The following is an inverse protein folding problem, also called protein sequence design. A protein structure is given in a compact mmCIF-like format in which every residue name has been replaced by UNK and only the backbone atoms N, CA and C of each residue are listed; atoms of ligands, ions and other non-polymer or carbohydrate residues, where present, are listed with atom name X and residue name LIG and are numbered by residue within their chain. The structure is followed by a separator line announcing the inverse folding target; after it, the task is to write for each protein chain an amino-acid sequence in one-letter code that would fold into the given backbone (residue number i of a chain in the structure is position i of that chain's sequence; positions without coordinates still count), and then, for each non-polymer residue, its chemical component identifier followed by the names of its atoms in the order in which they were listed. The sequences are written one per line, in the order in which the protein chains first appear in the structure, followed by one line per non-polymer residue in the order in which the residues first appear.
data_IF_839472541133
#
_entry.id   IF_839472541133
#
_cell.length_a   1.000
_cell.length_b   1.000
_cell.length_c   1.000
_cell.angle_alpha   90.00
_cell.angle_beta   90.00
_cell.angle_gamma   90.00
#
_symmetry.space_group_name_H-M   'P 1'
#
loop_
_entity.id
_entity.type
_entity.pdbx_description
1 polymer ?
#
# COMPACT_ATOMS: atom_id res chain seq x y z
N UNK A 1 -29.93 41.34 67.81
CA UNK A 1 -29.29 40.18 68.54
C UNK A 1 -27.70 40.24 68.18
N UNK A 2 -26.50 39.63 68.76
CA UNK A 2 -25.20 39.13 68.27
C UNK A 2 -24.61 39.38 67.34
N UNK A 3 -23.71 39.86 66.82
CA UNK A 3 -22.39 40.46 67.63
C UNK A 3 -21.85 38.92 67.05
N UNK A 4 -20.65 38.58 66.13
CA UNK A 4 -19.18 39.69 66.62
C UNK A 4 -18.23 39.60 65.46
N UNK A 5 -17.47 40.67 65.63
CA UNK A 5 -15.68 40.65 65.05
C UNK A 5 -15.46 39.53 63.71
N UNK A 6 -14.51 39.87 62.87
CA UNK A 6 -13.39 40.54 62.70
C UNK A 6 -12.71 41.28 61.78
N UNK A 7 -11.54 41.81 62.10
CA UNK A 7 -10.72 42.55 61.19
C UNK A 7 -9.07 42.11 60.42
N UNK A 8 -8.32 42.65 59.88
CA UNK A 8 -7.06 42.60 59.41
C UNK A 8 -7.28 42.02 57.54
N UNK A 9 -6.81 41.89 56.65
CA UNK A 9 -5.84 43.46 56.18
C UNK A 9 -4.63 43.52 56.25
N UNK A 10 -3.87 43.88 54.91
CA UNK A 10 -2.56 44.94 54.62
C UNK A 10 -1.20 43.75 54.07
N UNK A 11 -0.60 44.27 53.26
CA UNK A 11 0.64 44.02 53.03
C UNK A 11 1.34 42.51 52.07
N UNK A 12 1.76 42.16 51.13
CA UNK A 12 2.91 43.13 50.58
C UNK A 12 4.62 42.49 50.32
N UNK A 13 5.14 42.23 49.73
CA UNK A 13 6.15 41.87 49.54
C UNK A 13 7.07 41.48 48.39
N UNK A 14 7.85 42.31 48.03
CA UNK A 14 8.72 41.88 47.05
C UNK A 14 9.83 41.20 47.63
N UNK A 15 10.60 40.71 46.93
CA UNK A 15 12.27 40.09 47.23
C UNK A 15 13.02 39.66 46.20
N UNK A 16 13.98 40.63 45.95
CA UNK A 16 14.94 40.45 45.03
C UNK A 16 15.94 40.43 45.65
N UNK A 17 17.02 39.44 44.99
CA UNK A 17 18.37 39.09 45.10
C UNK A 17 19.10 37.83 44.28
N UNK A 18 19.72 38.40 43.40
CA UNK A 18 21.58 38.51 43.00
C UNK A 18 22.44 37.71 43.50
N UNK A 19 23.28 37.04 42.34
CA UNK A 19 24.35 36.75 42.26
C UNK A 19 24.74 35.82 43.08
N UNK A 20 25.19 34.36 42.67
CA UNK A 20 26.66 34.21 42.48
C UNK A 20 27.37 33.85 41.38
N UNK A 21 28.73 33.49 40.85
CA UNK A 21 29.31 33.46 40.11
C UNK A 21 30.47 32.29 40.61
N UNK A 22 30.34 31.30 39.60
CA UNK A 22 31.74 30.46 39.26
C UNK A 22 31.68 30.15 37.55
N UNK A 23 32.48 30.07 36.73
CA UNK A 23 33.93 30.38 36.14
C UNK A 23 34.38 29.08 35.92
N UNK A 24 34.91 28.83 34.80
CA UNK A 24 36.10 28.10 34.50
C UNK A 24 34.75 26.67 33.93
N UNK A 25 35.73 25.82 32.97
CA UNK A 25 37.13 25.68 32.04
C UNK A 25 36.52 25.97 30.48
N UNK A 26 37.31 26.13 29.28
CA UNK A 26 37.24 26.36 28.25
C UNK A 26 38.16 25.05 27.59
N UNK A 27 37.53 24.00 26.88
CA UNK A 27 38.27 23.11 25.69
C UNK A 27 37.79 23.89 24.19
N UNK A 28 38.82 24.60 23.59
CA UNK A 28 38.62 24.50 22.22
C UNK A 28 38.82 23.19 21.54
N UNK A 29 38.36 22.60 20.35
CA UNK A 29 38.64 21.72 19.71
C UNK A 29 38.45 22.27 18.06
N UNK A 30 39.21 22.84 17.71
CA UNK A 30 39.15 23.63 16.26
C UNK A 30 39.72 22.44 14.87
N UNK A 31 39.03 21.77 14.60
CA UNK A 31 39.26 20.70 13.30
C UNK A 31 39.57 21.73 12.15
N UNK A 32 40.50 22.17 11.93
CA UNK A 32 40.73 22.56 10.58
C UNK A 32 40.65 22.02 9.01
N UNK A 33 39.87 22.53 8.35
CA UNK A 33 40.38 22.77 7.18
C UNK A 33 41.69 22.53 6.88
N UNK A 34 42.10 21.46 5.81
CA UNK A 34 43.14 21.58 5.32
C UNK A 34 42.79 21.22 3.79
N UNK A 35 43.08 22.15 2.80
CA UNK A 35 43.20 22.38 1.22
C UNK A 35 44.77 22.09 0.96
N UNK A 36 44.89 20.53 0.46
CA UNK A 36 46.23 20.99 -0.01
C UNK A 36 46.45 21.10 -1.03
N UNK A 37 47.86 21.96 -2.14
CA UNK A 37 47.80 22.83 -2.89
C UNK A 37 48.30 21.67 -4.11
N UNK A 38 47.74 22.46 -5.34
CA UNK A 38 48.39 22.28 -6.55
C UNK A 38 49.62 22.26 -6.66
N UNK A 39 50.81 21.29 -7.01
CA UNK A 39 52.00 21.75 -8.03
C UNK A 39 51.99 21.73 -8.82
N UNK A 40 52.91 22.60 -9.93
CA UNK A 40 53.25 22.57 -11.57
C UNK A 40 54.76 22.59 -11.14
N UNK A 41 54.76 22.22 -12.57
CA UNK A 41 56.45 22.38 -13.22
C UNK A 41 57.43 21.62 -12.87
N UNK A 42 58.51 21.22 -12.98
CA UNK A 42 58.73 21.50 -14.68
C UNK A 42 60.40 20.25 -15.24
N UNK A 43 60.00 19.82 -16.53
CA UNK A 43 61.28 19.65 -17.09
C UNK A 43 62.68 20.10 -17.01
N UNK A 44 63.67 19.63 -16.39
CA UNK A 44 65.36 19.78 -16.21
C UNK A 44 66.31 18.74 -16.67
N UNK A 45 66.92 18.83 -17.45
CA UNK A 45 67.79 17.82 -17.38
C UNK A 45 69.05 17.54 -16.66
N UNK A 46 69.70 16.52 -16.16
CA UNK A 46 71.58 16.26 -16.51
C UNK A 46 71.78 14.90 -16.61
N UNK A 47 72.80 14.55 -16.92
CA UNK A 47 73.31 13.34 -17.91
C UNK A 47 74.13 12.45 -17.22
N UNK A 48 74.33 11.05 -17.41
CA UNK A 48 75.20 10.43 -17.09
C UNK A 48 75.01 8.65 -17.57
N UNK A 49 75.86 8.11 -18.17
CA UNK A 49 77.37 7.54 -18.71
C UNK A 49 77.43 6.09 -18.61
N UNK A 50 76.99 5.22 -19.15
CA UNK A 50 77.71 4.15 -19.32
C UNK A 50 76.83 3.53 -20.71
N UNK A 51 78.18 2.60 -21.68
CA UNK A 51 77.53 2.08 -22.89
C UNK A 51 77.70 0.83 -22.72
N UNK A 52 77.58 -0.33 -24.08
CA UNK A 52 76.36 -1.14 -23.70
C UNK A 52 77.08 -2.21 -24.37
N UNK A 53 76.08 -3.79 -24.70
CA UNK A 53 76.53 -4.76 -25.38
C UNK A 53 75.26 -4.59 -26.56
N UNK A 54 75.90 -5.04 -27.50
CA UNK A 54 74.87 -5.52 -28.68
C UNK A 54 74.50 -6.55 -28.66
N UNK A 55 73.26 -6.98 -28.97
CA UNK A 55 72.95 -8.38 -29.46
C UNK A 55 71.86 -8.56 -30.56
N UNK A 56 72.83 -9.29 -31.16
CA UNK A 56 72.07 -9.70 -32.69
C UNK A 56 70.64 -10.78 -32.36
N UNK A 57 69.85 -9.89 -33.23
CA UNK A 57 68.08 -10.63 -33.64
C UNK A 57 67.88 -10.49 -34.84
N UNK A 58 67.98 -11.72 -35.48
CA UNK A 58 67.83 -11.84 -37.04
C UNK A 58 66.40 -11.26 -36.91
N UNK A 59 66.08 -10.53 -37.87
CA UNK A 59 64.22 -10.05 -38.28
C UNK A 59 64.12 -11.32 -39.49
N UNK A 60 63.23 -12.46 -39.46
CA UNK A 60 62.92 -13.49 -40.19
C UNK A 60 61.46 -11.95 -41.03
N UNK A 61 61.59 -12.02 -42.58
CA UNK A 61 61.71 -10.70 -43.21
C UNK A 61 59.64 -11.57 -43.24
N UNK A 62 59.00 -10.60 -43.53
CA UNK A 62 57.26 -10.35 -43.06
C UNK A 62 56.62 -11.32 -44.29
N UNK A 63 55.96 -12.40 -43.77
CA UNK A 63 55.22 -13.06 -44.75
C UNK A 63 54.32 -11.93 -45.69
N UNK A 64 54.28 -12.10 -46.76
CA UNK A 64 53.03 -11.60 -47.99
C UNK A 64 51.90 -11.24 -47.58
N UNK A 65 51.68 -10.30 -48.41
CA UNK A 65 50.20 -10.00 -48.00
C UNK A 65 49.84 -10.36 -49.20
N UNK A 66 48.00 -10.97 -49.16
CA UNK A 66 47.20 -12.07 -50.26
C UNK A 66 46.70 -10.34 -50.81
N UNK A 67 46.28 -10.92 -52.57
CA UNK A 67 45.61 -9.76 -53.25
C UNK A 67 43.96 -9.80 -52.75
N UNK A 68 43.42 -8.52 -53.40
CA UNK A 68 42.24 -8.34 -52.85
C UNK A 68 41.03 -9.32 -53.98
N UNK A 69 40.32 -10.35 -53.50
CA UNK A 69 38.80 -10.21 -53.94
C UNK A 69 37.73 -11.14 -52.95
N UNK A 70 36.30 -10.59 -53.14
CA UNK A 70 35.61 -9.53 -53.68
C UNK A 70 34.92 -9.42 -52.23
N UNK A 71 33.60 -7.88 -52.68
CA UNK A 71 32.70 -7.77 -51.63
C UNK A 71 31.47 -8.81 -51.75
N UNK A 72 31.58 -9.20 -50.70
CA UNK A 72 30.44 -10.28 -49.72
C UNK A 72 29.77 -9.44 -48.61
N UNK A 73 28.53 -9.80 -48.57
CA UNK A 73 27.49 -8.50 -47.58
C UNK A 73 27.54 -8.92 -46.32
N UNK A 74 27.49 -8.13 -45.32
CA UNK A 74 27.81 -8.52 -44.24
C UNK A 74 26.75 -9.18 -43.28
N UNK A 75 27.13 -10.65 -42.86
CA UNK A 75 25.94 -10.95 -41.93
C UNK A 75 26.13 -10.54 -40.61
N UNK A 76 24.88 -10.11 -40.42
CA UNK A 76 24.77 -9.89 -38.75
C UNK A 76 24.98 -10.88 -37.57
N UNK A 77 26.52 -10.64 -37.01
CA UNK A 77 26.64 -11.41 -35.98
C UNK A 77 25.40 -11.30 -34.63
N UNK A 78 24.80 -12.75 -34.70
CA UNK A 78 23.63 -12.33 -34.01
C UNK A 78 23.84 -12.31 -31.97
N UNK A 79 24.21 -11.34 -31.46
CA UNK A 79 24.14 -11.15 -30.40
C UNK A 79 23.43 -12.46 -29.71
N UNK A 80 23.49 -13.41 -29.16
CA UNK A 80 22.96 -14.60 -28.56
C UNK A 80 22.01 -14.44 -27.35
N UNK A 81 21.38 -13.44 -27.34
CA UNK A 81 20.52 -13.37 -26.56
C UNK A 81 20.02 -14.19 -25.60
N UNK A 82 20.00 -14.51 -24.49
CA UNK A 82 19.35 -15.31 -23.39
C UNK A 82 17.78 -15.20 -23.26
N UNK A 83 17.41 -16.24 -24.36
CA UNK A 83 15.88 -16.01 -24.43
C UNK A 83 15.13 -16.51 -23.13
N UNK A 84 14.91 -15.93 -22.14
CA UNK A 84 14.54 -15.86 -20.73
C UNK A 84 13.25 -16.85 -21.05
N UNK A 85 12.72 -17.92 -20.59
CA UNK A 85 11.50 -18.58 -20.94
C UNK A 85 10.53 -18.29 -20.05
N UNK A 86 9.35 -17.81 -20.80
CA UNK A 86 7.96 -17.66 -19.80
C UNK A 86 7.62 -18.95 -19.48
N UNK A 87 7.29 -19.36 -18.66
CA UNK A 87 6.11 -20.01 -18.42
C UNK A 87 4.63 -19.84 -17.68
N UNK A 88 4.21 -19.85 -18.85
CA UNK A 88 2.39 -19.47 -18.55
C UNK A 88 1.25 -20.43 -18.90
N UNK A 89 0.52 -20.67 -17.76
CA UNK A 89 -0.67 -21.37 -17.72
C UNK A 89 -1.47 -21.26 -18.51
N UNK A 90 -1.75 -21.90 -19.60
CA UNK A 90 -2.89 -21.57 -20.86
C UNK A 90 -4.57 -21.91 -20.11
N UNK A 91 -5.26 -21.55 -21.13
CA UNK A 91 -6.76 -21.24 -20.71
C UNK A 91 -7.33 -23.71 -20.62
N UNK A 92 -6.18 -24.22 -21.28
CA UNK A 92 -6.29 -25.22 -21.22
C UNK A 92 -5.62 -25.95 -19.62
N UNK A 93 -5.62 -25.41 -19.02
CA UNK A 93 -4.68 -25.33 -17.63
C UNK A 93 -3.56 -26.18 -17.72
N UNK A 94 -2.51 -26.37 -18.55
CA UNK A 94 -1.62 -26.55 -19.06
C UNK A 94 -0.54 -25.78 -18.95
N UNK A 95 0.76 -26.12 -18.82
CA UNK A 95 2.09 -24.87 -18.21
C UNK A 95 2.53 -25.19 -19.93
N UNK A 96 3.08 -23.68 -20.48
CA UNK A 96 3.67 -23.62 -22.00
C UNK A 96 4.71 -22.98 -21.68
N UNK A 97 6.00 -23.29 -22.46
CA UNK A 97 7.42 -22.32 -22.40
C UNK A 97 7.24 -21.58 -23.83
N UNK A 98 7.36 -20.60 -23.37
CA UNK A 98 6.96 -18.98 -24.04
C UNK A 98 8.04 -18.30 -24.18
N UNK A 99 8.66 -17.59 -25.34
CA UNK A 99 9.99 -16.96 -25.97
C UNK A 99 8.96 -15.50 -25.96
N UNK A 100 7.97 -15.12 -26.03
CA UNK A 100 7.43 -14.14 -25.74
C UNK A 100 6.18 -13.57 -24.52
N UNK A 101 5.91 -12.31 -24.45
CA UNK A 101 5.04 -12.32 -23.41
C UNK A 101 3.51 -12.38 -23.82
N UNK A 102 2.82 -13.40 -22.63
CA UNK A 102 1.73 -13.80 -22.95
C UNK A 102 0.78 -12.75 -23.20
N UNK A 103 -0.14 -13.25 -24.35
CA UNK A 103 -1.21 -12.22 -25.15
C UNK A 103 -2.08 -11.74 -24.76
N UNK A 104 -2.67 -12.05 -23.36
CA UNK A 104 -3.42 -11.34 -21.96
C UNK A 104 -2.62 -10.12 -21.86
N UNK A 105 -1.51 -9.93 -21.67
CA UNK A 105 -0.53 -8.60 -21.17
C UNK A 105 -0.37 -7.87 -22.28
N UNK A 106 -0.26 -8.44 -23.61
CA UNK A 106 -0.14 -7.43 -24.55
C UNK A 106 -1.52 -6.80 -24.99
N UNK A 107 -2.30 -7.87 -24.70
CA UNK A 107 -3.95 -7.05 -25.21
C UNK A 107 -4.06 -6.15 -24.05
N UNK A 108 -3.59 -6.56 -22.66
CA UNK A 108 -4.50 -5.22 -21.60
C UNK A 108 -3.84 -3.80 -22.09
N UNK A 109 -2.45 -4.34 -22.27
CA UNK A 109 -1.55 -2.76 -22.64
C UNK A 109 -2.19 -1.93 -24.37
N UNK A 110 -2.62 -2.90 -25.08
CA UNK A 110 -3.41 -1.91 -26.70
C UNK A 110 -4.68 -1.68 -26.27
N UNK A 111 -5.01 -2.27 -25.13
CA UNK A 111 -6.76 -1.64 -24.62
C UNK A 111 -6.74 -0.79 -23.89
N UNK A 112 -5.19 -0.38 -22.87
CA UNK A 112 -5.39 0.64 -22.15
C UNK A 112 -5.10 2.04 -22.79
N UNK A 113 -4.41 1.95 -24.22
CA UNK A 113 -3.99 2.75 -25.51
C UNK A 113 -5.26 3.57 -26.10
N UNK A 114 -6.04 2.89 -26.36
CA UNK A 114 -7.29 2.85 -27.47
C UNK A 114 -8.47 3.06 -26.89
N UNK A 115 -8.70 3.37 -25.56
CA UNK A 115 -9.38 3.35 -24.64
C UNK A 115 -9.44 5.21 -24.31
N UNK A 116 -8.12 5.63 -24.53
CA UNK A 116 -7.59 6.65 -24.79
C UNK A 116 -8.46 7.62 -25.76
N UNK A 117 -8.15 7.19 -26.70
CA UNK A 117 -9.24 7.95 -28.31
C UNK A 117 -10.67 8.00 -28.44
N UNK A 118 -11.29 7.34 -28.20
CA UNK A 118 -12.59 7.12 -27.74
C UNK A 118 -13.42 8.30 -26.96
N UNK A 119 -12.81 8.31 -25.74
CA UNK A 119 -13.37 8.94 -24.74
C UNK A 119 -13.28 10.36 -25.28
N UNK A 120 -12.70 10.66 -26.21
CA UNK A 120 -13.03 12.29 -26.34
C UNK A 120 -14.19 12.73 -27.38
N UNK A 121 -14.54 11.82 -27.84
CA UNK A 121 -15.89 11.91 -29.34
C UNK A 121 -17.28 11.93 -28.28
N UNK A 122 -17.04 11.19 -27.08
CA UNK A 122 -18.83 11.36 -26.52
C UNK A 122 -18.89 11.87 -25.80
N UNK A 123 -18.55 13.50 -25.37
CA UNK A 123 -18.70 14.05 -24.36
C UNK A 123 -19.23 15.46 -24.49
N UNK A 124 -20.02 15.68 -25.95
CA UNK A 124 -20.49 17.07 -26.57
C UNK A 124 -22.24 16.86 -26.50
N UNK A 125 -22.66 15.43 -26.15
CA UNK A 125 -24.16 15.25 -26.49
C UNK A 125 -24.87 15.06 -24.57
N UNK A 126 -26.02 15.28 -24.56
CA UNK A 126 -27.49 15.27 -23.46
C UNK A 126 -26.61 16.19 -22.11
N UNK A 127 -27.32 17.02 -22.01
CA UNK A 127 -27.25 18.12 -20.49
C UNK A 127 -29.29 19.00 -20.87
N UNK A 128 -29.77 18.44 -19.49
CA UNK A 128 -30.89 18.39 -19.27
C UNK A 128 -32.24 17.07 -19.78
N UNK A 129 -32.83 16.92 -18.60
CA UNK A 129 -33.40 17.91 -17.48
C UNK A 129 -33.57 16.81 -16.63
N UNK A 130 -34.52 16.61 -15.48
CA UNK A 130 -35.73 17.63 -15.16
C UNK A 130 -35.86 18.26 -13.01
N UNK A 131 -36.70 18.30 -12.62
CA UNK A 131 -37.34 18.58 -11.62
C UNK A 131 -38.41 18.35 -11.06
N UNK A 132 -38.66 18.63 -9.86
CA UNK A 132 -39.82 18.45 -8.74
C UNK A 132 -40.73 18.07 -8.31
N UNK A 133 -41.32 17.82 -7.05
CA UNK A 133 -42.42 17.55 -6.23
C UNK A 133 -42.51 15.94 -6.01
N UNK A 134 -43.03 15.79 -4.92
CA UNK A 134 -44.05 16.78 -3.49
C UNK A 134 -43.60 16.56 -1.88
N UNK A 135 -44.37 15.89 -1.13
CA UNK A 135 -44.44 16.42 0.46
C UNK A 135 -45.66 15.37 1.15
N UNK A 136 -44.79 14.89 2.36
CA UNK A 136 -46.31 14.74 3.01
C UNK A 136 -45.78 13.56 4.64
N UNK A 137 -46.46 13.81 5.34
CA UNK A 137 -46.32 12.73 6.90
C UNK A 137 -45.83 13.58 8.08
N UNK A 138 -46.06 13.52 9.07
CA UNK A 138 -45.84 13.69 10.33
C UNK A 138 -46.60 13.24 11.62
N UNK A 139 -46.77 12.57 12.79
CA UNK A 139 -46.95 11.90 13.90
C UNK A 139 -45.21 11.58 14.38
N UNK A 140 -44.73 11.62 15.51
CA UNK A 140 -45.15 11.38 16.98
C UNK A 140 -46.20 10.35 17.67
N UNK A 141 -45.70 10.08 19.14
CA UNK A 141 -44.86 10.24 20.08
C UNK A 141 -44.63 9.08 20.97
N UNK A 142 -43.63 8.90 22.19
CA UNK A 142 -43.52 7.84 23.21
C UNK A 142 -43.21 6.73 23.45
N UNK A 143 -42.76 6.44 24.68
CA UNK A 143 -43.18 4.86 25.03
C UNK A 143 -41.59 4.46 25.64
N UNK A 144 -41.31 4.75 27.02
CA UNK A 144 -39.74 4.35 27.83
C UNK A 144 -39.74 4.01 28.85
N UNK A 145 -39.08 2.23 29.18
CA UNK A 145 -39.07 2.09 30.19
C UNK A 145 -37.83 0.86 30.22
N UNK A 146 -37.47 0.75 31.26
CA UNK A 146 -35.72 -0.19 31.08
C UNK A 146 -35.52 -1.30 31.90
N UNK A 147 -34.43 -2.18 31.13
CA UNK A 147 -33.80 -3.52 31.77
C UNK A 147 -32.46 -3.57 31.82
N UNK A 148 -32.22 -4.27 32.20
CA UNK A 148 -30.76 -4.47 32.42
C UNK A 148 -30.34 -5.60 31.41
N UNK A 149 -29.73 -5.43 30.40
CA UNK A 149 -29.53 -6.09 29.34
C UNK A 149 -28.25 -7.31 29.29
N UNK A 150 -28.59 -8.70 29.16
CA UNK A 150 -27.36 -9.73 29.31
C UNK A 150 -26.35 -9.73 28.07
N UNK A 151 -25.25 -10.44 28.69
CA UNK A 151 -24.23 -10.61 27.12
C UNK A 151 -24.88 -11.66 26.32
N UNK A 152 -25.85 -10.96 25.28
CA UNK A 152 -25.60 -12.19 24.25
C UNK A 152 -24.65 -13.45 23.78
N UNK A 153 -25.15 -14.81 23.69
CA UNK A 153 -23.84 -15.68 23.12
C UNK A 153 -23.54 -15.31 21.47
N UNK A 154 -22.84 -15.68 21.22
CA UNK A 154 -22.68 -16.11 19.29
C UNK A 154 -23.50 -17.00 18.40
N UNK A 155 -24.67 -17.48 19.29
CA UNK A 155 -25.83 -18.23 19.16
C UNK A 155 -26.52 -16.92 18.59
N UNK A 156 -27.28 -16.57 19.58
CA UNK A 156 -27.88 -15.43 19.40
C UNK A 156 -27.62 -14.03 18.01
N UNK A 157 -26.56 -14.07 18.22
CA UNK A 157 -25.79 -13.43 17.06
C UNK A 157 -25.90 -14.03 15.70
N UNK A 158 -26.66 -15.20 15.62
CA UNK A 158 -27.00 -16.01 14.39
C UNK A 158 -28.37 -15.73 14.82
N UNK A 159 -29.13 -16.12 15.15
CA UNK A 159 -30.45 -15.67 15.14
C UNK A 159 -31.24 -14.65 15.04
N UNK A 160 -30.58 -13.50 15.51
CA UNK A 160 -31.15 -12.22 14.94
C UNK A 160 -31.12 -11.98 13.30
N UNK A 161 -29.57 -12.48 12.73
CA UNK A 161 -29.65 -11.87 11.46
C UNK A 161 -30.43 -12.74 10.23
N UNK A 162 -31.12 -13.49 10.74
CA UNK A 162 -31.78 -14.27 9.89
C UNK A 162 -32.97 -13.66 10.00
N UNK A 163 -33.74 -13.46 11.01
CA UNK A 163 -35.22 -13.48 11.40
C UNK A 163 -35.50 -12.22 10.13
N UNK A 164 -33.85 -11.22 10.53
CA UNK A 164 -34.20 -9.68 9.70
C UNK A 164 -34.37 -9.68 8.36
N UNK A 165 -33.78 -10.57 7.63
CA UNK A 165 -34.26 -10.49 5.46
C UNK A 165 -35.43 -10.87 5.36
N UNK A 166 -36.28 -11.03 6.38
CA UNK A 166 -37.65 -11.46 6.01
C UNK A 166 -38.64 -9.93 5.71
N UNK A 167 -38.11 -8.53 6.36
CA UNK A 167 -39.12 -7.61 6.72
C UNK A 167 -38.81 -6.37 5.75
N UNK A 168 -37.25 -6.42 5.20
CA UNK A 168 -36.47 -5.00 4.87
C UNK A 168 -36.97 -5.08 3.42
N UNK A 169 -37.78 -4.89 2.11
CA UNK A 169 -37.79 -4.17 1.43
C UNK A 169 -37.78 -3.24 0.98
N UNK A 170 -38.31 -2.45 2.08
CA UNK A 170 -38.26 -0.90 1.60
C UNK A 170 -37.25 0.47 2.25
N UNK A 171 -35.89 0.56 1.43
CA UNK A 171 -35.40 1.46 1.52
C UNK A 171 -33.91 1.27 1.07
N UNK A 172 -33.11 1.51 -0.11
CA UNK A 172 -32.00 1.72 -0.45
C UNK A 172 -31.00 2.83 0.39
N UNK A 173 -31.28 3.59 1.45
CA UNK A 173 -30.90 4.63 1.55
C UNK A 173 -30.18 4.18 3.08
N UNK A 174 -31.16 2.86 3.94
CA UNK A 174 -30.72 2.67 4.66
C UNK A 174 -29.83 1.94 5.62
N UNK A 175 -28.45 2.53 5.72
CA UNK A 175 -27.39 1.25 6.06
C UNK A 175 -27.14 1.27 6.94
N UNK A 176 -26.25 -0.34 7.08
CA UNK A 176 -26.44 -0.88 9.03
C UNK A 176 -25.71 0.19 9.81
N UNK A 177 -25.97 0.31 11.11
CA UNK A 177 -25.20 1.42 12.03
C UNK A 177 -23.67 1.05 12.29
N UNK A 178 -23.46 -0.18 12.62
CA UNK A 178 -22.50 -0.48 12.42
C UNK A 178 -21.23 -0.25 11.22
N UNK A 179 -21.75 -0.51 9.73
CA UNK A 179 -20.87 0.33 8.67
C UNK A 179 -20.88 2.23 8.84
N UNK A 180 -22.08 2.71 9.15
CA UNK A 180 -22.39 4.01 9.38
C UNK A 180 -21.19 4.75 10.18
N UNK A 181 -21.21 4.37 11.69
CA UNK A 181 -19.89 4.29 12.55
C UNK A 181 -18.65 4.60 12.32
N UNK A 182 -18.29 2.86 11.57
CA UNK A 182 -17.03 3.17 11.27
C UNK A 182 -16.80 4.01 9.47
N UNK A 183 -17.91 4.32 9.26
CA UNK A 183 -17.31 5.23 7.78
C UNK A 183 -17.23 6.52 8.30
N UNK A 184 -17.77 6.99 9.60
CA UNK A 184 -17.51 8.06 10.12
C UNK A 184 -16.49 8.47 10.96
N UNK A 185 -15.69 7.10 10.97
CA UNK A 185 -14.28 7.35 11.68
C UNK A 185 -14.04 6.65 13.18
N UNK A 186 -15.69 6.61 13.88
CA UNK A 186 -15.93 6.15 15.16
C UNK A 186 -14.54 4.99 15.82
N UNK A 187 -14.77 4.12 14.68
CA UNK A 187 -13.66 2.69 14.83
C UNK A 187 -13.42 1.94 14.28
N UNK A 188 -13.20 1.01 14.17
CA UNK A 188 -13.31 -0.39 13.52
C UNK A 188 -14.52 -1.04 13.51
N UNK A 189 -14.86 -1.45 12.26
CA UNK A 189 -16.64 -2.31 12.36
C UNK A 189 -16.89 -2.49 13.57
N UNK A 190 -15.88 -3.89 13.67
CA UNK A 190 -16.12 -5.00 15.13
C UNK A 190 -16.14 -3.68 16.63
N UNK A 191 -15.38 -3.15 16.59
CA UNK A 191 -15.46 -1.83 18.30
C UNK A 191 -16.72 -1.62 17.77
N UNK A 192 -17.21 -0.80 16.60
CA UNK A 192 -18.62 0.11 16.71
C UNK A 192 -19.59 -0.92 17.39
N UNK A 193 -19.19 -2.55 16.57
CA UNK A 193 -20.75 -3.45 17.18
C UNK A 193 -20.52 -3.38 18.31
N UNK A 194 -19.39 -3.36 19.01
CA UNK A 194 -19.30 -3.79 20.51
C UNK A 194 -19.56 -2.37 21.40
N UNK A 195 -19.51 -1.08 20.39
CA UNK A 195 -19.84 -0.06 21.47
C UNK A 195 -21.26 0.12 21.55
N UNK A 196 -21.82 -0.41 20.45
CA UNK A 196 -23.74 -0.55 20.05
C UNK A 196 -23.74 -1.77 21.45
N UNK A 197 -23.37 -2.75 21.12
CA UNK A 197 -23.85 -3.97 22.30
C UNK A 197 -23.48 -3.03 23.76
N UNK A 198 -22.61 -2.19 24.27
CA UNK A 198 -22.93 -1.78 25.27
C UNK A 198 -23.51 -0.58 25.48
N UNK A 199 -24.59 -0.72 24.82
CA UNK A 199 -25.23 1.01 25.39
C UNK A 199 -24.75 2.34 25.02
N UNK A 200 -23.82 2.17 24.12
CA UNK A 200 -22.86 3.43 24.16
C UNK A 200 -23.49 4.43 23.00
N UNK A 201 -24.47 4.31 21.80
CA UNK A 201 -24.81 4.45 21.02
C UNK A 201 -26.37 4.96 21.06
N UNK A 202 -26.87 6.02 20.59
CA UNK A 202 -28.26 6.11 20.49
C UNK A 202 -28.39 6.46 19.04
N UNK A 203 -29.52 6.38 19.05
CA UNK A 203 -30.34 7.01 17.66
C UNK A 203 -31.66 7.33 17.74
N UNK A 204 -31.87 8.60 17.26
CA UNK A 204 -33.27 9.20 17.54
C UNK A 204 -33.60 9.39 19.00
N UNK A 205 -32.67 9.79 19.49
CA UNK A 205 -32.93 9.47 21.24
C UNK A 205 -32.72 8.42 21.97
N UNK A 206 -33.62 7.00 21.05
CA UNK A 206 -33.58 6.05 21.81
C UNK A 206 -31.78 5.17 21.90
N UNK A 207 -31.45 4.46 23.19
CA UNK A 207 -30.52 2.91 22.89
C UNK A 207 -30.39 2.27 21.76
N UNK A 208 -29.68 2.30 21.17
CA UNK A 208 -29.21 0.93 20.31
C UNK A 208 -28.69 0.07 20.64
N UNK A 209 -29.14 -1.28 21.06
CA UNK A 209 -28.30 -2.13 21.67
C UNK A 209 -28.16 -3.40 20.01
N UNK A 210 -28.79 -3.03 18.84
CA UNK A 210 -28.66 -4.05 17.81
C UNK A 210 -27.69 -3.49 16.48
N UNK A 211 -26.26 -3.63 16.43
CA UNK A 211 -25.75 -3.60 15.58
C UNK A 211 -26.30 -3.86 14.07
N UNK A 212 -27.21 -4.51 14.00
CA UNK A 212 -28.42 -4.24 12.97
C UNK A 212 -29.37 -3.58 12.47
N UNK A 213 -29.37 -3.02 12.84
CA UNK A 213 -30.42 -2.01 13.20
C UNK A 213 -30.17 -1.30 11.52
N UNK A 214 -30.77 -0.72 10.47
CA UNK A 214 -31.00 0.56 9.61
C UNK A 214 -30.67 1.77 10.45
N UNK A 215 -29.82 2.31 9.51
CA UNK A 215 -30.31 3.67 9.78
C UNK A 215 -29.66 5.16 8.23
N UNK A 216 -30.26 6.03 8.43
CA UNK A 216 -30.27 6.99 7.13
C UNK A 216 -28.95 8.00 7.57
N UNK A 217 -27.92 7.75 6.92
CA UNK A 217 -27.36 9.03 8.00
C UNK A 217 -27.53 10.58 7.33
N UNK A 218 -28.11 11.19 6.36
CA UNK A 218 -28.99 12.21 6.31
C UNK A 218 -29.90 12.29 6.92
N UNK A 219 -30.55 11.35 7.80
CA UNK A 219 -31.87 11.73 8.17
C UNK A 219 -31.70 11.84 9.94
N UNK A 220 -31.51 10.70 10.35
CA UNK A 220 -31.12 10.19 11.39
C UNK A 220 -30.27 11.07 12.29
N UNK A 221 -30.34 10.80 13.36
CA UNK A 221 -29.67 11.48 14.45
C UNK A 221 -28.99 10.41 15.48
N UNK A 222 -27.87 10.42 15.35
CA UNK A 222 -26.82 9.15 15.83
C UNK A 222 -26.10 10.17 16.87
N UNK A 223 -26.02 9.45 18.29
CA UNK A 223 -24.72 9.44 19.03
C UNK A 223 -23.65 8.73 19.53
N UNK A 224 -22.50 9.12 20.06
CA UNK A 224 -21.43 7.69 20.56
C UNK A 224 -21.39 8.44 21.77
N UNK A 225 -20.98 7.57 22.81
CA UNK A 225 -21.08 8.17 24.42
C UNK A 225 -21.32 10.02 23.97
N UNK A 226 -22.25 10.26 24.03
CA UNK A 226 -23.07 11.88 24.01
C UNK A 226 -22.56 12.24 23.01
N UNK A 227 -21.60 12.17 22.56
CA UNK A 227 -20.70 13.33 20.77
C UNK A 227 -21.82 12.78 20.08
N UNK A 228 -22.23 13.97 19.45
CA UNK A 228 -22.99 13.69 18.26
C UNK A 228 -22.30 13.52 17.02
N UNK A 229 -22.72 12.26 16.09
CA UNK A 229 -22.46 12.04 14.73
C UNK A 229 -21.97 13.26 13.90
N UNK A 230 -21.31 13.40 13.30
CA UNK A 230 -21.30 14.27 11.92
C UNK A 230 -21.82 14.31 11.14
N UNK A 231 -23.03 14.95 10.58
CA UNK A 231 -23.88 14.52 9.54
C UNK A 231 -23.25 14.31 7.93
N UNK A 232 -21.70 15.40 8.00
CA UNK A 232 -20.80 14.99 7.11
C UNK A 232 -19.88 13.54 7.02
N UNK A 233 -19.73 12.70 6.45
CA UNK A 233 -18.61 11.99 6.25
C UNK A 233 -17.71 11.82 6.10
N UNK A 234 -16.62 11.97 6.34
CA UNK A 234 -15.15 11.77 5.83
C UNK A 234 -15.07 11.74 4.62
N UNK A 235 -14.17 13.09 3.61
CA UNK A 235 -13.88 12.49 2.24
C UNK A 235 -13.62 11.10 2.09
N UNK A 236 -13.59 10.23 0.91
CA UNK A 236 -12.95 9.01 0.22
C UNK A 236 -11.23 9.31 -0.27
N UNK A 237 -10.64 8.93 0.09
CA UNK A 237 -9.53 8.45 -0.02
C UNK A 237 -8.32 7.50 0.00
N UNK A 238 -8.04 7.80 -1.30
CA UNK A 238 -7.10 5.98 -1.65
C UNK A 238 -5.50 6.47 -1.97
N UNK A 239 -5.08 5.76 -1.47
CA UNK A 239 -3.59 5.79 -1.73
C UNK A 239 -2.82 4.55 -1.73
N UNK A 240 -1.63 4.39 -2.65
CA UNK A 240 -0.76 3.62 -2.90
C UNK A 240 0.35 3.87 -2.39
N UNK A 241 0.94 2.40 -0.88
CA UNK A 241 1.97 3.11 0.00
C UNK A 241 3.11 1.57 -0.97
N UNK A 242 4.41 2.63 -0.73
CA UNK A 242 5.39 1.02 -0.63
C UNK A 242 5.86 0.98 0.36
N UNK A 243 5.05 -0.34 1.17
CA UNK A 243 5.29 -0.83 2.74
C UNK A 243 6.93 -1.14 2.71
N UNK A 244 7.29 -0.42 3.92
CA UNK A 244 9.10 -0.59 4.09
C UNK A 244 8.61 -2.27 4.89
N UNK A 245 9.79 -3.32 4.91
CA UNK A 245 10.24 -3.89 6.25
C UNK A 245 9.83 -3.90 7.22
N UNK A 246 9.37 -4.73 8.27
CA UNK A 246 9.24 -4.49 9.97
C UNK A 246 7.61 -4.01 9.64
N UNK A 247 7.15 -3.38 9.23
CA UNK A 247 5.73 -2.42 9.52
C UNK A 247 4.72 -4.30 9.43
N UNK A 248 3.68 -3.76 10.22
CA UNK A 248 2.51 -4.51 10.40
C UNK A 248 1.21 -3.99 9.78
N UNK A 249 0.47 -4.62 8.91
CA UNK A 249 -1.11 -4.18 8.00
C UNK A 249 -1.66 -4.35 9.58
N UNK A 250 -1.62 -3.91 10.37
CA UNK A 250 -2.68 -3.77 11.15
C UNK A 250 -3.30 -2.47 11.79
N UNK A 251 -4.38 -2.19 12.56
CA UNK A 251 -4.44 -0.77 12.99
C UNK A 251 -5.03 -0.93 14.65
N UNK A 252 -4.50 -1.46 15.68
CA UNK A 252 -4.43 -1.42 16.67
C UNK A 252 -3.10 -0.42 17.48
N UNK A 253 -3.71 0.23 18.43
CA UNK A 253 -2.81 1.22 18.97
C UNK A 253 -1.96 0.70 19.83
N UNK A 254 -1.44 -0.57 19.69
CA UNK A 254 -0.07 -1.12 20.36
C UNK A 254 0.68 -1.38 19.51
N UNK A 255 0.94 -1.36 18.18
CA UNK A 255 1.81 -2.23 17.07
C UNK A 255 2.87 -0.85 17.06
N UNK A 256 3.60 -0.56 17.69
CA UNK A 256 4.72 0.77 17.36
C UNK A 256 5.32 0.85 15.76
N UNK A 257 4.82 -0.24 14.66
CA UNK A 257 5.40 0.06 13.51
C UNK A 257 3.72 -0.44 12.96
N UNK A 258 2.71 0.36 12.87
CA UNK A 258 1.44 0.24 11.93
C UNK A 258 1.93 0.92 10.79
N UNK A 259 1.40 0.41 9.62
CA UNK A 259 1.29 0.55 8.31
C UNK A 259 0.49 2.23 8.30
N UNK A 260 -0.70 2.09 9.62
CA UNK A 260 -1.17 3.50 9.42
C UNK A 260 -0.59 4.67 10.06
N UNK A 261 0.49 4.51 10.86
CA UNK A 261 1.56 5.26 11.18
C UNK A 261 2.24 6.16 10.15
N UNK A 262 2.57 5.53 8.68
CA UNK A 262 2.88 6.26 8.15
C UNK A 262 2.51 7.34 7.49
N UNK A 263 1.25 7.26 7.60
CA UNK A 263 0.03 8.64 7.50
C UNK A 263 -0.11 9.68 9.01
N UNK A 264 0.73 9.31 9.80
CA UNK A 264 0.16 10.60 11.10
C UNK A 264 0.11 12.00 11.12
N UNK A 265 1.36 12.64 9.48
CA UNK A 265 1.74 13.96 9.12
C UNK A 265 0.50 13.89 7.82
N UNK A 266 0.10 12.89 7.89
CA UNK A 266 -1.26 13.24 6.59
C UNK A 266 -2.80 14.29 7.48
N UNK A 267 -2.67 13.29 8.50
CA UNK A 267 -3.60 13.33 9.19
C UNK A 267 -3.84 14.26 10.45
N UNK A 268 -2.73 14.96 10.99
CA UNK A 268 -1.89 15.86 11.66
C UNK A 268 -2.59 17.08 11.00
N UNK A 269 -2.39 17.05 9.73
CA UNK A 269 -2.63 18.69 8.58
C UNK A 269 -4.05 18.15 8.31
N UNK A 270 -4.69 17.38 8.20
CA UNK A 270 -6.06 16.87 7.59
C UNK A 270 -7.04 18.05 8.12
N UNK A 271 -7.25 18.68 9.32
CA UNK A 271 -7.83 19.79 9.62
C UNK A 271 -7.67 21.17 9.28
N UNK A 272 -6.09 21.65 8.89
CA UNK A 272 -5.87 22.67 7.93
C UNK A 272 -6.07 22.93 6.60
N UNK A 273 -6.17 21.33 5.84
CA UNK A 273 -7.01 21.37 4.67
C UNK A 273 -8.73 21.31 4.61
N UNK A 274 -8.83 20.70 5.43
CA UNK A 274 -10.31 20.18 5.43
C UNK A 274 -11.40 20.38 7.03
N UNK A 275 -11.17 22.28 6.79
CA UNK A 275 -11.86 22.74 7.75
C UNK A 275 -13.39 22.37 8.19
N UNK A 276 -13.85 21.36 9.28
CA UNK A 276 -15.07 21.07 10.19
C UNK A 276 -15.52 20.11 9.31
N UNK A 277 -14.47 18.90 8.52
CA UNK A 277 -14.76 17.91 8.14
C UNK A 277 -13.61 16.60 9.07
N UNK A 278 -14.48 15.61 9.09
CA UNK A 278 -13.48 15.02 10.79
C UNK A 278 -12.43 14.06 9.49
N UNK A 279 -11.36 13.76 10.22
CA UNK A 279 -10.15 13.15 9.48
C UNK A 279 -10.90 11.34 9.48
N UNK A 280 -10.74 11.22 7.90
CA UNK A 280 -10.60 9.55 7.89
C UNK A 280 -9.81 8.78 8.29
N UNK A 281 -10.26 7.45 9.39
CA UNK A 281 -9.81 6.35 9.61
C UNK A 281 -9.49 5.33 8.61
N UNK A 282 -8.53 6.03 8.15
CA UNK A 282 -7.14 5.00 7.27
C UNK A 282 -7.74 3.30 7.78
N UNK A 283 -7.31 2.44 6.69
CA UNK A 283 -6.90 1.26 7.08
C UNK A 283 -6.45 0.74 5.58
N UNK A 284 -5.66 -0.69 5.57
CA UNK A 284 -5.29 -1.38 4.37
C UNK A 284 -5.97 -2.33 3.60
N UNK A 285 -6.07 -1.76 2.35
CA UNK A 285 -6.70 -3.32 1.66
C UNK A 285 -6.11 -4.63 1.38
N UNK A 286 -6.44 -5.52 1.69
CA UNK A 286 -6.19 -6.98 2.26
C UNK A 286 -4.23 -6.48 3.44
N UNK A 287 -3.60 -7.78 3.26
CA UNK A 287 -2.62 -7.25 3.51
C UNK A 287 -1.18 -7.55 2.95
N UNK A 288 0.38 -7.80 3.68
CA UNK A 288 1.54 -7.71 3.68
C UNK A 288 1.95 -8.70 4.68
N UNK A 289 3.01 -9.34 4.72
CA UNK A 289 3.67 -9.69 6.00
C UNK A 289 4.60 -8.52 6.40
N UNK A 290 5.03 -9.07 7.77
CA UNK A 290 6.22 -8.02 8.57
C UNK A 290 7.44 -7.87 7.54
N UNK A 291 7.86 -8.75 7.27
CA UNK A 291 9.21 -8.97 6.15
C UNK A 291 8.65 -8.83 4.93
N UNK A 292 7.94 -8.83 4.54
CA UNK A 292 7.67 -8.23 2.94
C UNK A 292 7.10 -7.00 2.69
N UNK A 293 7.70 -6.61 1.37
CA UNK A 293 7.17 -5.06 0.86
C UNK A 293 7.05 -4.58 -0.50
N UNK A 294 6.82 -3.30 -0.44
CA UNK A 294 6.45 -2.96 -1.90
C UNK A 294 4.81 -2.57 -1.44
N UNK A 295 3.74 -2.72 -2.85
CA UNK A 295 2.54 -2.22 -3.24
C UNK A 295 1.49 -2.49 -1.81
N UNK A 296 0.84 -1.86 -1.55
CA UNK A 296 -0.06 -1.74 -0.61
C UNK A 296 -1.20 -0.21 -0.72
N UNK A 297 -2.20 -0.93 -0.74
CA UNK A 297 -3.40 -0.06 -0.41
C UNK A 297 -3.75 0.35 0.53
N UNK A 298 -3.91 1.62 0.93
CA UNK A 298 -4.95 2.62 2.34
C UNK A 298 -5.89 3.31 2.13
N UNK A 299 -6.69 3.60 2.36
CA UNK A 299 -8.04 3.74 2.00
C UNK A 299 -9.10 4.20 3.32
N UNK A 300 -9.90 5.10 3.35
CA UNK A 300 -11.14 4.92 4.35
C UNK A 300 -12.44 4.07 3.96
N UNK A 301 -12.42 3.93 2.49
CA UNK A 301 -13.61 3.46 1.77
C UNK A 301 -13.84 1.83 1.58
N UNK A 302 -14.68 1.20 2.55
CA UNK A 302 -14.98 0.10 2.83
C UNK A 302 -15.38 -0.74 1.56
N UNK A 303 -16.16 -0.69 0.75
CA UNK A 303 -16.30 -0.90 -0.56
C UNK A 303 -15.76 -1.63 -1.71
N UNK A 304 -14.61 -0.20 -1.87
CA UNK A 304 -13.34 -0.53 -2.46
C UNK A 304 -12.55 -1.45 -1.54
N UNK A 305 -12.91 -1.66 -0.73
CA UNK A 305 -11.79 -2.25 -0.33
C UNK A 305 -12.14 -3.47 -0.15
N UNK A 306 -13.10 -3.88 0.19
CA UNK A 306 -14.15 -5.24 -0.19
C UNK A 306 -14.04 -5.84 -0.98
N UNK A 307 -14.11 -5.08 -2.02
CA UNK A 307 -14.21 -5.34 -3.78
C UNK A 307 -12.51 -5.70 -4.60
N UNK A 308 -11.45 -5.35 -4.16
CA UNK A 308 -10.04 -5.05 -3.70
C UNK A 308 -10.00 -6.72 -3.37
N UNK A 309 -10.67 -7.07 -2.27
CA UNK A 309 -9.57 -8.20 -1.62
C UNK A 309 -10.23 -9.46 -1.90
N UNK A 310 -12.07 -9.02 -2.43
CA UNK A 310 -13.06 -10.30 -2.51
C UNK A 310 -12.11 -11.41 -3.55
N UNK A 311 -12.35 -12.92 -3.24
CA UNK A 311 -11.67 -13.64 -4.25
C UNK A 311 -12.07 -13.51 -5.75
N UNK A 312 -13.56 -13.41 -5.63
CA UNK A 312 -14.62 -13.45 -7.31
C UNK A 312 -13.58 -12.61 -7.87
N UNK A 313 -13.00 -11.47 -7.69
CA UNK A 313 -12.58 -10.41 -8.18
C UNK A 313 -11.64 -10.83 -9.13
N UNK A 314 -11.09 -11.94 -8.72
CA UNK A 314 -9.33 -12.69 -9.27
C UNK A 314 -8.63 -11.70 -9.69
N UNK A 315 -8.38 -10.50 -8.58
CA UNK A 315 -7.19 -9.50 -9.15
C UNK A 315 -5.94 -9.95 -8.60
N UNK A 316 -5.30 -9.99 -9.77
CA UNK A 316 -3.43 -10.67 -10.09
C UNK A 316 -2.85 -9.42 -8.85
N UNK A 317 -1.64 -10.04 -8.48
CA UNK A 317 -0.65 -9.53 -7.67
C UNK A 317 0.81 -10.26 -8.34
N UNK A 318 1.28 -9.08 -8.54
CA UNK A 318 2.57 -9.55 -8.93
C UNK A 318 3.75 -8.81 -7.78
N UNK A 319 4.74 -10.03 -7.73
CA UNK A 319 5.35 -10.20 -6.57
C UNK A 319 6.72 -9.92 -7.38
N UNK A 320 7.82 -9.61 -7.07
CA UNK A 320 9.34 -10.13 -7.37
C UNK A 320 10.10 -10.25 -5.94
N UNK A 321 10.73 -12.11 -5.99
CA UNK A 321 10.92 -12.58 -4.84
C UNK A 321 12.73 -12.26 -4.99
N UNK A 322 13.36 -12.16 -4.58
CA UNK A 322 14.86 -12.39 -4.00
C UNK A 322 15.33 -13.53 -3.72
N UNK A 323 16.14 -14.55 -4.41
CA UNK A 323 16.01 -15.89 -3.64
C UNK A 323 17.84 -16.07 -3.45
N UNK A 324 17.84 -16.70 -2.18
CA UNK A 324 19.46 -17.27 -1.63
C UNK A 324 19.81 -18.27 -2.80
N UNK A 325 20.99 -18.32 -3.06
CA UNK A 325 21.78 -19.48 -4.46
C UNK A 325 21.01 -19.33 -5.73
N UNK A 326 21.23 -19.88 -6.55
CA UNK A 326 21.52 -20.10 -8.16
C UNK A 326 20.15 -20.99 -8.68
N UNK A 327 19.10 -19.82 -9.45
CA UNK A 327 17.78 -20.85 -10.01
C UNK A 327 17.84 -21.16 -11.24
N UNK A 328 17.31 -22.35 -11.76
CA UNK A 328 17.60 -23.65 -12.68
C UNK A 328 15.92 -23.86 -12.98
N UNK A 329 15.97 -24.38 -13.91
CA UNK A 329 14.68 -24.76 -14.82
C UNK A 329 13.83 -25.50 -14.04
N UNK A 330 14.56 -26.42 -13.27
CA UNK A 330 13.55 -27.49 -12.31
C UNK A 330 13.05 -26.88 -11.22
N UNK A 331 13.40 -25.58 -11.13
CA UNK A 331 12.46 -24.92 -9.46
C UNK A 331 11.14 -23.92 -10.52
N UNK A 332 11.46 -23.38 -11.45
CA UNK A 332 10.50 -22.91 -12.71
C UNK A 332 9.47 -23.30 -12.61
N UNK A 333 9.79 -24.93 -13.01
CA UNK A 333 8.48 -25.77 -13.49
C UNK A 333 7.77 -26.15 -11.89
N UNK A 334 8.84 -26.73 -11.08
CA UNK A 334 7.91 -27.18 -9.40
C UNK A 334 7.28 -25.38 -9.01
N UNK A 335 7.77 -24.27 -9.16
CA UNK A 335 6.80 -23.60 -8.61
C UNK A 335 5.50 -23.24 -9.49
N UNK A 336 5.71 -23.55 -10.70
CA UNK A 336 4.33 -22.89 -11.70
C UNK A 336 3.55 -24.78 -12.07
N UNK A 337 3.97 -25.67 -11.07
CA UNK A 337 2.91 -26.75 -10.49
C UNK A 337 2.10 -26.80 -10.14
N UNK A 338 2.95 -25.79 -8.50
CA UNK A 338 2.34 -25.35 -7.79
C UNK A 338 2.23 -25.83 -6.04
N UNK A 339 1.61 -25.76 -5.03
CA UNK A 339 2.09 -26.12 -3.74
C UNK A 339 0.47 -26.44 -3.05
N UNK A 340 0.45 -27.64 -2.39
CA UNK A 340 -0.74 -27.32 -1.55
C UNK A 340 -0.88 -26.27 -0.22
N UNK A 341 -1.66 -25.24 -0.11
CA UNK A 341 -1.58 -24.45 1.31
C UNK A 341 -3.21 -24.51 1.75
N UNK A 342 -3.26 -24.38 3.20
CA UNK A 342 -3.80 -24.79 4.31
C UNK A 342 -5.14 -26.04 3.63
N UNK A 343 -4.44 -26.81 2.59
CA UNK A 343 -5.44 -28.01 2.36
C UNK A 343 -6.10 -28.02 0.71
N UNK A 344 -5.71 -26.86 0.26
CA UNK A 344 -6.26 -26.18 -1.11
C UNK A 344 -4.61 -26.42 -2.05
N UNK A 345 -4.92 -27.08 -3.71
CA UNK A 345 -3.91 -26.57 -4.50
C UNK A 345 -3.67 -25.59 -4.91
N UNK A 346 -2.47 -24.49 -4.79
CA UNK A 346 -2.61 -22.70 -4.63
C UNK A 346 -1.67 -23.24 -6.12
N UNK A 347 -1.86 -22.20 -7.50
CA UNK A 347 -0.96 -21.96 -8.52
C UNK A 347 -0.64 -20.76 -9.01
N UNK A 348 0.30 -20.71 -9.21
CA UNK A 348 0.77 -19.40 -9.66
C UNK A 348 0.35 -18.59 -11.61
N UNK A 349 -0.10 -17.74 -11.84
CA UNK A 349 -0.57 -17.59 -12.77
C UNK A 349 0.63 -17.78 -14.01
N UNK A 350 2.01 -16.94 -13.63
CA UNK A 350 2.87 -17.10 -13.93
C UNK A 350 4.05 -16.94 -13.34
N UNK A 351 5.52 -17.87 -13.49
CA UNK A 351 6.80 -17.81 -13.34
C UNK A 351 8.20 -17.54 -13.92
N UNK A 352 8.48 -16.33 -14.26
CA UNK A 352 9.43 -16.46 -14.51
C UNK A 352 10.93 -15.75 -13.93
N UNK A 353 12.31 -16.32 -14.28
CA UNK A 353 13.54 -16.05 -14.23
C UNK A 353 13.70 -14.23 -14.78
N UNK A 354 13.97 -13.37 -13.74
CA UNK A 354 14.07 -12.29 -14.36
C UNK A 354 15.50 -11.94 -14.73
N UNK A 355 15.99 -11.35 -15.40
CA UNK A 355 17.55 -10.85 -15.96
C UNK A 355 18.43 -10.32 -14.61
N UNK A 356 18.95 -10.91 -14.49
CA UNK A 356 20.40 -10.26 -13.57
C UNK A 356 20.80 -8.85 -13.47
N UNK A 357 20.95 -7.98 -12.30
CA UNK A 357 21.20 -6.90 -12.77
C UNK A 357 22.67 -6.65 -12.20
N UNK A 358 23.65 -6.14 -12.33
CA UNK A 358 25.42 -5.60 -12.06
C UNK A 358 25.29 -5.65 -10.38
N UNK A 359 24.40 -4.66 -9.92
CA UNK A 359 23.88 -3.96 -8.67
C UNK A 359 23.63 -5.21 -7.86
N UNK A 360 23.19 -6.78 -8.44
CA UNK A 360 22.24 -7.90 -7.74
C UNK A 360 22.58 -9.12 -7.61
N UNK A 361 23.91 -9.65 -6.99
CA UNK A 361 24.65 -11.07 -6.85
C UNK A 361 23.36 -11.78 -6.70
N UNK A 362 22.26 -11.45 -6.51
CA UNK A 362 21.40 -12.85 -6.24
C UNK A 362 20.10 -12.87 -7.37
N UNK A 363 19.85 -13.95 -7.72
CA UNK A 363 19.11 -14.12 -8.87
C UNK A 363 17.36 -13.92 -8.14
N UNK A 364 16.32 -13.41 -8.86
CA UNK A 364 14.87 -12.66 -8.69
C UNK A 364 14.02 -13.52 -9.71
N UNK A 365 12.73 -13.81 -8.90
CA UNK A 365 11.79 -13.95 -9.88
C UNK A 365 10.72 -13.40 -9.64
N UNK A 366 9.93 -12.96 -11.09
CA UNK A 366 8.57 -12.81 -11.01
C UNK A 366 7.69 -13.89 -10.77
N UNK A 367 6.64 -13.51 -9.93
CA UNK A 367 5.36 -14.62 -9.80
C UNK A 367 4.52 -13.79 -9.50
N UNK A 368 3.02 -14.53 -10.38
CA UNK A 368 1.51 -13.82 -10.00
C UNK A 368 0.98 -14.61 -10.00
N UNK A 369 -0.08 -14.03 -9.06
CA UNK A 369 -0.57 -14.99 -8.28
C UNK A 369 -2.29 -14.03 -7.90
N UNK A 370 -3.42 -14.39 -8.37
CA UNK A 370 -4.33 -14.01 -8.00
C UNK A 370 -5.19 -14.15 -6.57
N UNK A 371 -5.26 -15.41 -5.98
CA UNK A 371 -5.31 -15.80 -4.31
C UNK A 371 -4.59 -14.86 -3.89
N UNK A 372 -4.96 -15.19 -2.53
CA UNK A 372 -3.79 -14.08 -1.07
C UNK A 372 -4.07 -14.91 -0.48
N UNK A 373 -3.62 -15.83 -0.14
CA UNK A 373 -3.30 -16.92 0.91
C UNK A 373 -2.36 -16.32 2.32
N UNK A 374 -2.31 -17.36 2.78
CA UNK A 374 -1.45 -17.19 4.26
C UNK A 374 -0.03 -17.47 3.99
N UNK A 375 1.43 -16.15 3.31
CA UNK A 375 2.44 -16.69 2.90
C UNK A 375 2.40 -17.59 1.64
N UNK A 376 1.49 -17.02 0.68
CA UNK A 376 1.04 -18.04 -0.52
C UNK A 376 2.65 -18.19 -1.61
N UNK A 377 3.31 -16.85 -2.03
CA UNK A 377 4.54 -17.02 -2.61
C UNK A 377 5.44 -17.55 -2.18
N UNK A 378 5.52 -17.69 -0.96
CA UNK A 378 6.63 -18.06 0.49
C UNK A 378 6.88 -19.60 -0.04
N UNK A 379 5.60 -20.24 0.34
CA UNK A 379 5.28 -21.92 0.33
C UNK A 379 5.46 -22.19 -0.98
N UNK A 380 5.22 -21.48 -2.37
CA UNK A 380 5.36 -21.68 -3.20
C UNK A 380 6.96 -22.12 -3.92
N UNK A 381 7.78 -21.18 -3.48
CA UNK A 381 9.47 -21.09 -3.51
C UNK A 381 9.66 -22.06 -3.06
N UNK A 382 9.37 -22.35 -1.72
CA UNK A 382 10.04 -23.16 -0.48
C UNK A 382 9.90 -24.81 -0.93
N UNK A 383 8.73 -25.00 -1.56
CA UNK A 383 8.57 -26.52 -2.30
C UNK A 383 9.22 -26.61 -2.98
N UNK A 384 9.43 -25.94 -3.91
CA UNK A 384 10.78 -25.73 -4.95
C UNK A 384 12.41 -26.22 -4.33
N UNK A 385 12.30 -25.89 -3.38
CA UNK A 385 13.29 -26.08 -2.32
C UNK A 385 14.36 -24.90 -2.56
N UNK A 386 13.56 -23.64 -2.33
CA UNK A 386 14.39 -22.09 -2.59
C UNK A 386 14.14 -21.59 -1.15
N UNK A 387 14.99 -20.48 -1.05
CA UNK A 387 14.77 -19.57 0.21
C UNK A 387 14.68 -18.01 -0.59
N UNK A 388 13.42 -17.23 0.21
CA UNK A 388 13.39 -15.67 0.06
C UNK A 388 14.30 -14.65 0.85
N UNK A 389 15.35 -14.57 0.36
CA UNK A 389 15.91 -13.37 0.66
C UNK A 389 15.01 -12.21 1.31
N UNK A 390 14.40 -11.98 0.31
CA UNK A 390 13.34 -10.52 0.10
C UNK A 390 12.26 -10.82 -0.71
N UNK A 391 11.06 -10.36 -0.14
CA UNK A 391 9.72 -10.68 -1.54
C UNK A 391 9.27 -9.01 -1.38
N UNK A 392 9.00 -8.36 -2.46
CA UNK A 392 8.04 -6.98 -2.88
C UNK A 392 6.90 -7.50 -3.79
N UNK A 393 6.02 -7.02 -3.35
CA UNK A 393 4.52 -6.86 -4.38
C UNK A 393 4.92 -5.31 -5.22
N UNK A 394 5.17 -5.73 -6.62
CA UNK A 394 5.12 -4.38 -7.51
C UNK A 394 3.74 -4.45 -8.30
N UNK A 395 2.39 -5.07 -8.11
CA UNK A 395 1.41 -4.69 -8.41
C UNK A 395 0.18 -5.33 -8.28
N UNK A 396 -1.21 -4.74 -8.49
CA UNK A 396 -2.29 -4.98 -7.87
C UNK A 396 -3.16 -4.92 -9.37
N UNK A 397 -3.82 -5.67 -9.97
CA UNK A 397 -4.44 -5.48 -11.25
C UNK A 397 -3.45 -4.98 -12.13
N UNK A 398 -4.07 -3.72 -13.03
CA UNK A 398 -3.04 -3.16 -13.50
C UNK A 398 -2.51 -2.47 -12.81
N UNK A 399 -2.48 -1.83 -11.53
CA UNK A 399 -1.75 -0.49 -11.09
C UNK A 399 -0.43 -1.23 -10.57
N UNK A 400 0.79 -0.57 -11.45
CA UNK A 400 2.52 -0.91 -10.68
C UNK A 400 2.42 0.10 -10.33
N UNK A 401 3.31 -0.44 -9.09
CA UNK A 401 4.37 0.27 -7.96
C UNK A 401 4.55 1.59 -8.97
N UNK A 402 4.89 2.92 -8.63
CA UNK A 402 6.27 3.91 -8.97
C UNK A 402 7.40 3.73 -8.69
N UNK A 403 8.22 3.71 -9.57
CA UNK A 403 9.77 3.55 -9.31
C UNK A 403 10.56 4.38 -8.86
N UNK A 404 9.84 5.93 -9.01
CA UNK A 404 10.09 7.08 -8.03
C UNK A 404 9.78 6.88 -6.32
N UNK A 405 8.40 5.91 -6.22
CA UNK A 405 8.21 6.22 -4.77
C UNK A 405 8.51 5.01 -3.76
N UNK A 406 10.01 6.05 -2.94
CA UNK A 406 10.31 5.71 -2.05
C UNK A 406 9.88 5.00 -0.76
N UNK A 407 10.40 3.61 0.03
CA UNK A 407 9.98 3.17 0.79
C UNK A 407 9.44 3.82 1.73
N UNK A 408 8.37 3.54 2.37
CA UNK A 408 7.43 4.50 3.20
C UNK A 408 6.33 6.07 3.07
N UNK A 409 7.02 5.78 1.62
CA UNK A 409 6.06 7.07 0.64
C UNK A 409 4.64 6.20 0.34
N UNK A 410 3.81 7.17 0.26
CA UNK A 410 2.52 7.07 -0.91
C UNK A 410 2.32 7.88 -1.81
N UNK A 411 1.43 7.86 -2.49
CA UNK A 411 0.81 8.50 -3.11
C UNK A 411 -0.37 8.62 -3.62
N UNK A 412 -1.36 9.57 -3.85
CA UNK A 412 -2.80 9.41 -3.89
C UNK A 412 -3.17 8.66 -5.79
N UNK A 413 -4.70 7.88 -5.10
CA UNK A 413 -4.70 7.53 -6.13
C UNK A 413 -5.80 8.05 -7.34
N UNK A 414 -4.98 8.82 -8.29
CA UNK A 414 -6.18 9.52 -9.18
C UNK A 414 -7.52 8.72 -10.32
N UNK A 415 -8.13 9.04 -10.58
CA UNK A 415 -9.31 8.08 -11.05
C UNK A 415 -8.43 7.03 -12.28
N UNK A 416 -8.19 7.45 -12.89
CA UNK A 416 -7.55 6.58 -13.58
C UNK A 416 -6.45 5.13 -13.07
N UNK A 417 -5.84 5.45 -12.04
CA UNK A 417 -5.49 4.49 -10.93
C UNK A 417 -6.52 3.43 -10.23
N UNK A 418 -7.53 4.03 -10.14
CA UNK A 418 -8.66 3.84 -9.43
C UNK A 418 -9.61 2.57 -10.70
N UNK A 419 -9.73 2.90 -11.59
CA UNK A 419 -9.80 2.46 -12.74
C UNK A 419 -9.32 1.24 -13.42
N UNK A 420 -7.77 0.90 -12.99
CA UNK A 420 -6.84 0.27 -13.35
C UNK A 420 -7.45 -0.84 -11.84
N UNK A 421 -7.30 -0.59 -11.07
CA UNK A 421 -7.42 -1.53 -10.13
C UNK A 421 -8.93 -2.25 -10.08
N UNK A 422 -9.64 -1.60 -10.94
CA UNK A 422 -10.87 -2.17 -11.61
C UNK A 422 -12.32 -1.59 -10.88
N UNK A 423 -11.64 -0.75 -10.46
CA UNK A 423 -12.94 0.26 -9.75
C UNK A 423 -13.85 1.36 -10.50
N UNK A 424 -14.73 0.85 -10.92
CA UNK A 424 -15.59 2.30 -11.43
C UNK A 424 -16.23 2.88 -10.39
N UNK A 425 -16.05 3.84 -10.29
CA UNK A 425 -16.37 5.01 -9.00
C UNK A 425 -17.53 5.60 -9.62
#
# INVERSE_FOLDING_TARGET
MASTSSATSTMMGMATLCFSLHRFSTSQSSFSLRTLPRLTCSLSSSSSSSSPPKFNISFAPSKPEPEPEPESKPEEAEEGQMLIPWIVRGEDGKLKLQSEPPASLVSAMVNAETETKTKTKQKEVMKKQSKKKEKGGREDDKGSSGATVPRYSKAARRFYNENLRVKDRESDTATRLSKVLAASGVASRRSCEDLIFGGKVTVNGSVCNTPQTRVDPAKDVIYVNGSRLPKRQPRKVYFALNKPKGYICSSGEKESKSVISLFDDYLKNWDKNHAGVPAPRLFTVGRLDVATTGLIIVTNDGDFAQRLTHPSTNLSKEYIATVDGSIHKKHLLAISEGTTIEGVHCVPDSVELLPRLPDVQRDRLRIVVHDGRKHEVRELVKSAGLEIYSLKRVRIGGFKLPSDLGLGKYTELNPTNLSSLGWKS
#
